data_IF_946082413260
#
_entry.id   IF_946082413260
#
_cell.length_a   1.000
_cell.length_b   1.000
_cell.length_c   1.000
_cell.angle_alpha   90.00
_cell.angle_beta   90.00
_cell.angle_gamma   90.00
#
_symmetry.space_group_name_H-M   'P 1'
#
loop_
_entity.id
_entity.type
_entity.pdbx_description
1 polymer ?
#
# COMPACT_ATOMS: atom_id res chain seq x y z
N UNK A 1 5.70 -57.77 -39.74
CA UNK A 1 5.26 -57.41 -38.63
C UNK A 1 5.86 -56.16 -37.62
N UNK A 2 4.71 -55.00 -37.88
CA UNK A 2 5.68 -53.53 -37.37
C UNK A 2 5.21 -52.94 -36.01
N UNK A 3 6.22 -53.26 -35.52
CA UNK A 3 7.01 -52.57 -34.12
C UNK A 3 6.23 -51.05 -33.95
N UNK A 4 5.30 -50.76 -33.27
CA UNK A 4 4.50 -49.25 -32.87
C UNK A 4 5.29 -49.39 -31.65
N UNK A 5 5.74 -48.74 -31.39
CA UNK A 5 6.45 -47.64 -30.12
C UNK A 5 6.04 -46.28 -30.16
N UNK A 6 5.00 -46.55 -28.79
CA UNK A 6 4.08 -45.13 -28.62
C UNK A 6 5.18 -44.46 -27.55
N UNK A 7 5.83 -43.42 -28.21
CA UNK A 7 6.21 -42.52 -26.63
C UNK A 7 5.23 -41.69 -26.21
N UNK A 8 5.53 -41.63 -24.82
CA UNK A 8 4.48 -40.80 -23.82
C UNK A 8 4.82 -39.46 -24.23
N UNK A 9 3.99 -38.97 -24.22
CA UNK A 9 4.21 -36.93 -24.33
C UNK A 9 4.16 -36.45 -23.04
N UNK A 10 5.43 -36.41 -22.66
CA UNK A 10 5.40 -35.73 -21.20
C UNK A 10 5.52 -34.05 -21.40
N UNK A 11 3.91 -33.83 -20.87
CA UNK A 11 3.40 -32.51 -20.42
C UNK A 11 3.94 -31.91 -19.67
N UNK A 12 5.02 -30.74 -20.27
CA UNK A 12 5.66 -29.54 -19.04
C UNK A 12 4.67 -28.89 -18.59
N UNK A 13 4.34 -28.79 -17.37
CA UNK A 13 3.54 -28.32 -16.76
C UNK A 13 4.17 -27.04 -16.60
N UNK A 14 4.50 -25.89 -16.99
CA UNK A 14 5.13 -23.91 -16.56
C UNK A 14 4.40 -24.04 -15.18
N UNK A 15 5.50 -24.32 -14.07
CA UNK A 15 5.44 -23.55 -12.61
C UNK A 15 5.38 -22.21 -12.67
N UNK A 16 4.13 -21.84 -13.00
CA UNK A 16 3.91 -20.08 -12.36
C UNK A 16 3.81 -20.39 -11.11
N UNK A 17 4.72 -18.96 -10.38
CA UNK A 17 4.71 -18.94 -8.93
C UNK A 17 3.38 -17.92 -9.16
N UNK A 18 3.06 -18.33 -8.22
CA UNK A 18 1.82 -17.68 -7.39
C UNK A 18 2.04 -16.62 -6.25
N UNK A 19 1.64 -15.42 -5.78
CA UNK A 19 2.36 -14.61 -4.88
C UNK A 19 0.83 -14.80 -3.84
N UNK A 20 1.13 -14.67 -2.44
CA UNK A 20 -0.12 -14.09 -1.78
C UNK A 20 -0.79 -12.58 -1.81
N UNK A 21 -2.12 -12.79 -1.38
CA UNK A 21 -2.97 -11.35 -1.29
C UNK A 21 -2.25 -10.90 -0.27
N UNK A 22 -2.07 -9.13 -0.45
CA UNK A 22 -0.82 -8.45 -0.58
C UNK A 22 -1.74 -7.09 -0.07
N UNK A 23 -1.58 -6.22 0.75
CA UNK A 23 -2.19 -4.73 1.29
C UNK A 23 -2.80 -3.67 -0.06
N UNK A 24 -1.71 -2.76 -0.48
CA UNK A 24 -2.22 -2.53 -2.21
C UNK A 24 -1.67 -3.67 -2.48
N UNK A 25 -2.15 -4.38 -3.90
CA UNK A 25 -1.99 -5.63 -4.57
C UNK A 25 -0.79 -5.17 -4.84
N UNK A 26 0.22 -5.97 -5.10
CA UNK A 26 1.46 -6.05 -5.88
C UNK A 26 1.50 -5.12 -6.85
N UNK A 27 0.54 -4.72 -7.73
CA UNK A 27 0.81 -3.89 -8.70
C UNK A 27 0.86 -2.03 -7.69
N UNK A 28 0.17 -2.20 -6.96
CA UNK A 28 -0.01 -0.88 -6.06
C UNK A 28 1.10 -0.34 -5.17
N UNK A 29 1.58 -1.46 -4.24
CA UNK A 29 3.19 -1.41 -3.73
C UNK A 29 3.65 -1.01 -4.91
N UNK A 30 4.04 -1.83 -6.06
CA UNK A 30 5.64 -1.52 -6.99
C UNK A 30 4.92 -0.13 -8.03
N UNK A 31 3.59 0.27 -8.23
CA UNK A 31 3.60 1.51 -8.78
C UNK A 31 4.03 2.63 -7.36
N UNK A 32 3.36 2.78 -6.12
CA UNK A 32 3.96 3.34 -4.92
C UNK A 32 5.35 3.77 -4.79
N UNK A 33 5.90 2.66 -5.24
CA UNK A 33 7.71 2.56 -5.28
C UNK A 33 8.28 3.36 -6.28
N UNK A 34 7.96 3.29 -7.53
CA UNK A 34 8.17 3.45 -8.74
C UNK A 34 8.23 4.69 -8.47
N UNK A 35 6.78 5.72 -8.48
CA UNK A 35 6.49 7.24 -8.16
C UNK A 35 8.25 7.62 -7.15
N UNK A 36 7.96 6.74 -5.86
CA UNK A 36 9.14 7.43 -5.06
C UNK A 36 10.27 7.63 -5.69
N UNK A 37 10.85 6.53 -6.34
CA UNK A 37 12.24 6.59 -6.97
C UNK A 37 12.08 7.55 -8.18
N UNK A 38 11.15 8.03 -8.80
CA UNK A 38 11.23 9.52 -9.84
C UNK A 38 11.39 10.54 -8.93
N UNK A 39 11.31 10.56 -7.89
CA UNK A 39 11.24 11.75 -7.16
C UNK A 39 12.65 11.57 -5.73
N UNK A 40 13.51 10.78 -5.96
CA UNK A 40 14.13 10.47 -4.94
C UNK A 40 15.68 11.67 -5.25
N UNK A 41 16.35 12.19 -4.46
CA UNK A 41 17.21 13.11 -5.20
C UNK A 41 18.54 12.17 -5.84
N UNK A 42 19.40 12.52 -6.77
CA UNK A 42 20.01 11.87 -7.69
C UNK A 42 21.40 10.93 -6.76
N UNK A 43 21.67 11.93 -5.83
CA UNK A 43 22.51 11.62 -5.25
C UNK A 43 22.09 10.20 -3.94
N UNK A 44 20.50 10.10 -3.47
CA UNK A 44 20.40 9.69 -2.34
C UNK A 44 19.79 7.89 -3.01
N UNK A 45 19.81 7.95 -4.15
CA UNK A 45 19.15 6.75 -4.89
C UNK A 45 20.39 5.90 -4.46
N UNK A 46 21.65 6.15 -5.05
CA UNK A 46 22.96 4.65 -5.13
C UNK A 46 22.89 4.50 -3.29
N UNK A 47 22.84 5.76 -2.53
CA UNK A 47 22.99 5.02 -1.30
C UNK A 47 21.71 4.03 -1.31
N UNK A 48 20.87 4.35 -1.40
CA UNK A 48 19.43 3.32 -0.67
C UNK A 48 19.47 1.92 -1.18
N UNK A 49 20.63 2.31 -3.06
CA UNK A 49 20.85 0.57 -3.28
C UNK A 49 21.80 0.12 -2.94
N UNK A 50 23.10 0.56 -2.35
CA UNK A 50 23.65 0.26 -1.76
C UNK A 50 23.49 -0.76 -0.18
N UNK A 51 22.51 -0.14 -0.16
CA UNK A 51 21.53 -0.75 1.69
C UNK A 51 20.95 -2.32 0.46
N UNK A 52 19.74 -2.06 0.01
CA UNK A 52 18.99 -3.05 -0.57
C UNK A 52 20.09 -4.01 -1.70
N UNK A 53 20.55 -3.71 -2.25
CA UNK A 53 21.61 -5.04 -2.93
C UNK A 53 23.24 -4.46 -3.05
N UNK A 54 23.95 -4.75 -1.66
CA UNK A 54 25.01 -4.52 -1.19
C UNK A 54 26.37 -5.05 -2.58
N UNK A 55 26.04 -6.32 -2.99
CA UNK A 55 26.19 -7.33 -4.06
C UNK A 55 25.58 -7.06 -5.55
N UNK A 56 25.12 -6.41 -5.89
CA UNK A 56 24.51 -5.89 -7.54
C UNK A 56 24.85 -4.53 -7.96
N UNK A 57 24.98 -4.28 -8.77
CA UNK A 57 25.32 -3.07 -9.46
C UNK A 57 24.24 -2.48 -9.37
N UNK A 58 24.57 -1.26 -9.19
CA UNK A 58 23.33 0.19 -8.52
C UNK A 58 22.38 0.33 -9.90
N UNK A 59 22.66 0.34 -10.87
CA UNK A 59 22.11 -0.08 -12.57
C UNK A 59 20.77 -0.84 -12.20
N UNK A 60 20.70 -1.97 -11.21
CA UNK A 60 19.94 -2.96 -11.60
C UNK A 60 18.93 -2.23 -10.20
N UNK A 61 19.00 -1.60 -9.38
CA UNK A 61 18.49 -1.08 -8.16
C UNK A 61 16.96 -0.87 -8.72
N UNK A 62 15.80 -1.27 -7.91
CA UNK A 62 14.66 -0.90 -7.97
C UNK A 62 14.00 -0.43 -6.61
N UNK A 63 13.35 0.62 -5.72
CA UNK A 63 12.16 0.07 -4.99
C UNK A 63 11.09 -0.99 -5.24
N UNK A 64 10.13 -0.73 -6.64
CA UNK A 64 9.37 -1.54 -7.06
C UNK A 64 9.60 -3.51 -6.69
N UNK A 65 10.87 -3.31 -6.82
CA UNK A 65 11.14 -5.27 -6.48
C UNK A 65 11.12 -5.53 -4.97
N UNK A 66 11.13 -4.28 -4.25
CA UNK A 66 11.39 -5.00 -2.63
C UNK A 66 9.93 -4.86 -2.04
N UNK A 67 9.05 -3.79 -2.86
CA UNK A 67 7.61 -2.91 -2.52
C UNK A 67 7.20 -4.31 -1.96
N UNK A 68 6.66 -5.55 -2.10
CA UNK A 68 6.01 -6.74 -2.19
C UNK A 68 6.31 -7.42 -0.51
N UNK A 69 7.84 -7.31 -0.38
CA UNK A 69 8.07 -7.61 0.41
C UNK A 69 8.02 -8.28 1.46
N UNK A 70 7.56 -7.37 2.43
CA UNK A 70 7.18 -7.80 3.97
C UNK A 70 6.08 -8.38 3.89
N UNK A 71 4.74 -8.11 2.82
CA UNK A 71 3.58 -8.66 2.69
C UNK A 71 4.09 -10.59 2.49
N UNK A 72 5.11 -11.04 1.45
CA UNK A 72 5.73 -12.52 1.62
C UNK A 72 5.98 -12.87 2.36
N UNK A 73 6.48 -11.80 3.70
CA UNK A 73 7.10 -12.82 5.14
C UNK A 73 6.37 -12.24 6.19
N UNK A 74 5.15 -11.42 6.21
CA UNK A 74 4.29 -11.81 7.16
C UNK A 74 3.81 -12.79 7.81
N UNK A 75 4.05 -13.77 6.48
CA UNK A 75 3.84 -15.68 6.99
C UNK A 75 4.70 -15.90 7.88
N UNK A 76 6.06 -15.49 8.10
CA UNK A 76 7.24 -16.19 8.70
C UNK A 76 7.20 -15.04 9.56
N UNK A 77 7.45 -13.95 9.16
CA UNK A 77 7.92 -12.99 10.33
C UNK A 77 6.44 -12.62 11.11
N UNK A 78 5.24 -14.08 11.31
CA UNK A 78 4.16 -13.62 11.82
C UNK A 78 3.35 -12.45 13.02
N UNK A 79 4.53 -12.01 13.61
CA UNK A 79 4.73 -10.86 14.67
C UNK A 79 4.71 -9.12 13.72
N UNK A 80 5.16 -9.02 12.00
CA UNK A 80 4.99 -8.15 11.48
C UNK A 80 3.51 -7.92 10.52
N UNK A 81 2.41 -9.07 11.06
CA UNK A 81 1.25 -8.62 10.16
C UNK A 81 0.24 -7.63 10.69
N UNK A 82 0.76 -7.26 11.89
CA UNK A 82 -0.59 -6.09 12.37
C UNK A 82 0.11 -4.83 11.80
N UNK A 83 1.09 -5.32 11.47
CA UNK A 83 1.83 -3.63 11.06
C UNK A 83 1.70 -3.60 9.55
N UNK A 84 0.73 -4.01 8.94
CA UNK A 84 0.40 -3.55 7.87
C UNK A 84 -1.29 -2.41 7.92
N UNK A 85 -1.99 -2.34 9.04
CA UNK A 85 -3.15 -1.94 9.06
C UNK A 85 -3.09 -1.12 10.75
N UNK A 86 -3.93 -0.79 10.86
CA UNK A 86 -4.32 0.24 11.89
C UNK A 86 -5.84 0.08 12.12
N UNK A 87 -6.37 -0.10 13.33
CA UNK A 87 -8.19 0.22 13.25
C UNK A 87 -8.40 0.90 14.59
N UNK A 88 -9.21 1.83 14.97
CA UNK A 88 -10.05 2.36 16.09
C UNK A 88 -11.16 1.24 16.46
N UNK A 89 -11.59 1.69 17.60
CA UNK A 89 -12.48 0.62 18.47
C UNK A 89 -14.11 1.24 18.14
N UNK A 90 -13.84 2.54 18.07
CA UNK A 90 -14.91 3.29 18.02
C UNK A 90 -14.97 3.17 16.70
N UNK A 91 -13.97 2.89 16.00
CA UNK A 91 -14.49 3.01 14.04
C UNK A 91 -15.44 2.14 13.63
N UNK A 92 -16.47 2.99 12.86
CA UNK A 92 -17.35 1.77 12.20
C UNK A 92 -18.14 2.86 11.27
N UNK A 93 -17.04 2.55 10.04
CA UNK A 93 -17.65 3.62 8.60
C UNK A 93 -19.27 2.90 8.06
N UNK A 94 -19.93 3.82 7.37
CA UNK A 94 -19.94 5.16 7.43
C UNK A 94 -20.58 5.96 8.01
N UNK A 95 -21.07 5.31 9.08
CA UNK A 95 -21.83 6.35 10.35
C UNK A 95 -20.82 6.86 11.42
N UNK A 96 -20.02 6.30 11.40
CA UNK A 96 -18.87 6.74 12.57
C UNK A 96 -17.37 6.26 12.06
N UNK A 97 -16.67 7.67 11.92
CA UNK A 97 -15.12 7.52 11.41
C UNK A 97 -14.20 7.97 12.62
N UNK A 98 -14.45 7.37 13.91
CA UNK A 98 -13.17 8.26 14.77
C UNK A 98 -12.27 7.13 14.75
N UNK A 99 -10.96 8.39 14.70
CA UNK A 99 -9.82 7.68 14.27
C UNK A 99 -9.05 8.37 15.51
N UNK A 100 -8.46 7.65 16.66
CA UNK A 100 -8.89 5.94 17.15
C UNK A 100 -9.88 6.10 17.75
N UNK A 101 -10.71 7.32 18.01
CA UNK A 101 -11.74 7.67 19.17
C UNK A 101 -11.14 7.35 20.29
N UNK A 102 -12.06 7.42 21.04
CA UNK A 102 -12.44 7.45 22.95
C UNK A 102 -11.45 5.79 23.63
N UNK A 103 -11.59 4.81 22.84
CA UNK A 103 -11.38 3.56 23.35
C UNK A 103 -9.89 2.95 22.87
N UNK A 104 -9.61 4.13 21.67
CA UNK A 104 -7.84 4.08 21.33
C UNK A 104 -8.35 2.74 19.89
N UNK A 105 -6.91 2.20 19.78
CA UNK A 105 -6.72 1.34 19.03
C UNK A 105 -7.10 0.14 19.01
N UNK A 106 -7.31 -0.90 18.05
CA UNK A 106 -7.10 -2.10 17.95
C UNK A 106 -5.78 -2.93 18.07
N UNK A 107 -6.00 -3.99 19.25
CA UNK A 107 -4.57 -4.41 19.06
C UNK A 107 -3.52 -4.16 20.40
N UNK A 108 -2.35 -4.46 20.29
CA UNK A 108 -1.69 -3.97 20.84
C UNK A 108 -0.71 -2.69 20.92
N UNK A 109 -0.61 -1.91 21.65
CA UNK A 109 0.10 -0.40 21.48
C UNK A 109 1.21 -0.51 21.26
N UNK A 110 0.62 1.08 19.79
CA UNK A 110 1.83 0.71 18.42
C UNK A 110 2.40 -0.71 17.97
N UNK A 111 2.29 -1.24 18.11
CA UNK A 111 1.70 -2.91 17.02
C UNK A 111 0.62 -2.78 15.99
N UNK A 112 0.85 -1.23 15.15
CA UNK A 112 -0.15 -1.11 13.99
C UNK A 112 0.71 -0.47 12.87
N UNK A 113 0.30 0.11 11.65
CA UNK A 113 0.80 0.48 10.86
C UNK A 113 1.73 1.53 10.77
N UNK A 114 1.18 3.11 11.58
CA UNK A 114 1.38 4.24 12.09
C UNK A 114 2.70 4.23 13.06
N UNK A 115 2.71 3.09 14.29
CA UNK A 115 3.82 2.43 14.68
C UNK A 115 5.15 2.12 13.99
N UNK A 116 5.02 1.09 12.92
CA UNK A 116 5.68 0.70 12.31
C UNK A 116 6.35 1.44 11.26
N UNK A 117 5.42 2.41 10.55
CA UNK A 117 6.02 3.65 9.88
C UNK A 117 7.52 4.52 11.04
N UNK A 118 6.86 4.79 12.28
CA UNK A 118 7.56 5.58 13.30
C UNK A 118 9.02 4.70 13.49
N UNK A 119 8.86 3.36 13.93
CA UNK A 119 9.72 2.68 14.34
C UNK A 119 10.94 2.20 13.44
N UNK A 120 10.49 2.21 12.03
CA UNK A 120 11.58 1.60 10.83
C UNK A 120 12.02 2.72 10.49
N UNK A 121 11.28 3.67 10.46
CA UNK A 121 12.20 5.37 9.98
C UNK A 121 13.37 5.82 10.86
N UNK A 122 13.06 5.68 12.36
CA UNK A 122 13.56 5.74 13.05
C UNK A 122 14.86 4.81 13.27
N UNK A 123 14.54 3.65 13.02
CA UNK A 123 15.84 2.71 12.98
C UNK A 123 16.75 3.42 11.58
N UNK A 124 16.26 3.31 10.57
CA UNK A 124 17.12 3.90 9.47
C UNK A 124 17.89 5.48 9.57
N UNK A 125 17.26 6.56 10.69
CA UNK A 125 17.65 7.84 10.66
C UNK A 125 18.71 7.59 11.68
N UNK A 126 18.66 6.75 12.82
CA UNK A 126 19.68 5.83 13.86
C UNK A 126 20.86 5.23 12.74
N UNK A 127 20.97 4.41 11.64
CA UNK A 127 21.62 3.98 11.02
C UNK A 127 22.10 4.82 9.97
N UNK A 128 22.06 6.01 9.12
CA UNK A 128 22.46 7.49 8.75
C UNK A 128 23.25 7.77 9.75
N UNK A 129 23.16 8.29 11.18
CA UNK A 129 23.45 9.28 11.92
C UNK A 129 25.07 8.34 12.29
N UNK A 130 24.75 7.13 13.07
CA UNK A 130 25.52 6.22 12.72
C UNK A 130 27.17 5.76 12.25
N UNK A 131 26.13 5.70 10.77
CA UNK A 131 27.52 5.62 9.48
C UNK A 131 28.13 6.56 8.97
N UNK A 132 27.37 8.22 8.93
CA UNK A 132 27.45 9.46 8.12
C UNK A 132 29.08 9.85 9.09
N UNK A 133 29.36 9.67 10.04
CA UNK A 133 31.18 9.94 10.29
C UNK A 133 31.92 8.49 10.36
N UNK A 134 31.55 7.36 9.73
CA UNK A 134 32.14 6.14 9.89
C UNK A 134 32.64 5.78 8.24
N UNK A 135 32.24 6.76 7.14
CA UNK A 135 32.49 6.71 5.95
C UNK A 135 31.37 6.00 5.34
N UNK A 136 30.31 6.25 5.84
CA UNK A 136 28.81 5.68 5.29
C UNK A 136 28.36 4.04 5.00
N UNK A 137 28.10 3.72 4.16
CA UNK A 137 26.74 2.59 4.06
C UNK A 137 28.17 1.49 4.12
N UNK A 138 29.54 1.66 3.10
CA UNK A 138 30.20 0.66 3.42
C UNK A 138 31.59 0.42 5.09
N UNK A 139 30.72 1.49 5.66
CA UNK A 139 31.56 1.11 7.05
C UNK A 139 30.42 0.30 8.16
N UNK A 140 29.43 0.05 7.41
CA UNK A 140 28.40 -0.69 8.62
C UNK A 140 28.97 -1.74 8.51
N UNK A 141 28.97 -2.53 9.77
CA UNK A 141 28.82 -3.94 9.90
C UNK A 141 27.78 -4.96 9.28
N UNK A 142 27.88 -6.09 9.15
CA UNK A 142 27.22 -6.92 8.22
C UNK A 142 25.85 -6.68 9.00
N UNK A 143 25.59 -6.69 10.30
CA UNK A 143 23.92 -6.82 11.03
C UNK A 143 23.41 -5.56 11.22
N UNK A 144 24.09 -4.04 11.16
CA UNK A 144 24.00 -2.92 10.79
C UNK A 144 22.98 -2.53 9.82
N UNK A 145 23.92 -3.33 8.40
CA UNK A 145 22.94 -3.42 6.90
C UNK A 145 22.08 -4.08 6.76
N UNK A 146 22.68 -5.44 7.31
CA UNK A 146 21.02 -6.42 7.01
C UNK A 146 19.70 -6.08 8.10
N UNK A 147 19.94 -5.14 9.35
CA UNK A 147 18.55 -4.35 9.77
C UNK A 147 18.09 -3.06 9.24
N UNK A 148 18.98 -2.22 8.48
CA UNK A 148 18.59 -0.92 7.60
C UNK A 148 18.26 -1.70 6.61
N UNK A 149 18.58 -2.69 5.49
CA UNK A 149 17.63 -3.21 4.60
C UNK A 149 16.66 -4.08 4.80
N UNK A 150 16.04 -4.61 5.99
CA UNK A 150 14.58 -4.65 6.00
C UNK A 150 13.94 -3.67 6.84
N UNK A 151 14.02 -2.96 7.51
CA UNK A 151 13.75 -1.44 7.97
C UNK A 151 13.48 -0.91 6.67
N UNK A 152 14.45 -0.41 5.74
CA UNK A 152 13.90 0.11 4.29
C UNK A 152 12.97 -0.82 3.50
N UNK A 153 12.76 -2.14 3.34
CA UNK A 153 11.80 -2.76 3.05
C UNK A 153 10.49 -2.69 3.40
N UNK A 154 10.88 -2.90 5.07
CA UNK A 154 9.56 -2.35 5.28
C UNK A 154 8.62 -0.60 5.18
N UNK A 155 9.77 0.10 5.33
CA UNK A 155 9.10 1.62 5.13
C UNK A 155 8.77 1.71 3.70
N UNK A 156 9.19 1.39 2.72
CA UNK A 156 8.50 1.12 1.45
C UNK A 156 7.14 0.14 1.58
N UNK A 157 6.96 -0.52 1.86
CA UNK A 157 5.76 -1.08 2.02
C UNK A 157 4.72 -0.60 3.00
N UNK A 158 4.82 0.44 4.50
CA UNK A 158 3.97 0.93 5.17
C UNK A 158 3.62 1.97 4.82
N UNK A 159 4.08 2.89 3.74
CA UNK A 159 3.88 4.03 3.04
C UNK A 159 3.18 3.25 1.88
N UNK A 160 2.88 2.42 1.29
CA UNK A 160 2.02 2.30 0.79
C UNK A 160 0.64 1.89 1.30
N UNK A 161 0.80 0.72 2.15
CA UNK A 161 -0.40 0.38 2.95
C UNK A 161 -1.15 1.24 3.39
N UNK A 162 -0.45 2.95 4.32
CA UNK A 162 -1.22 3.67 5.23
C UNK A 162 -1.55 4.94 4.51
N UNK A 163 -1.86 4.51 2.79
CA UNK A 163 -2.58 5.28 1.77
C UNK A 163 -3.42 4.42 1.17
N UNK A 164 -4.07 2.92 1.70
CA UNK A 164 -4.58 2.14 1.03
C UNK A 164 -5.88 2.60 2.40
N UNK A 165 -7.15 2.96 2.20
CA UNK A 165 -8.25 3.73 3.24
C UNK A 165 -8.71 2.30 3.72
N UNK A 166 -8.89 1.14 3.51
CA UNK A 166 -9.18 -0.20 4.05
C UNK A 166 -8.17 -0.45 5.17
N UNK A 167 -7.22 -0.30 4.89
CA UNK A 167 -5.74 -0.22 6.03
C UNK A 167 -6.43 0.11 6.93
N UNK A 168 -6.69 1.29 7.45
CA UNK A 168 -7.38 2.29 8.05
C UNK A 168 -8.34 2.15 9.12
N UNK A 169 -8.90 1.09 9.05
CA UNK A 169 -10.30 0.79 9.28
C UNK A 169 -10.32 -0.59 10.24
N UNK A 170 -10.83 -0.73 11.63
CA UNK A 170 -11.65 -1.91 11.75
C UNK A 170 -12.58 -2.75 11.58
N UNK A 171 -13.38 -1.65 10.80
CA UNK A 171 -14.59 -2.02 10.59
C UNK A 171 -14.26 -3.60 9.49
N UNK A 172 -15.44 -4.74 10.24
CA UNK A 172 -15.31 -6.16 9.39
C UNK A 172 -13.63 -6.20 8.40
N UNK A 173 -12.87 -6.58 9.88
CA UNK A 173 -11.49 -6.83 9.20
C UNK A 173 -10.42 -6.05 7.98
N UNK A 174 -11.47 -4.10 7.98
CA UNK A 174 -10.59 -3.66 6.81
C UNK A 174 -12.10 -3.97 5.58
N UNK A 175 -12.86 -4.39 5.59
CA UNK A 175 -13.16 -5.11 4.81
C UNK A 175 -13.16 -6.06 4.13
N UNK A 176 -12.40 -7.24 4.91
CA UNK A 176 -11.89 -8.17 4.22
C UNK A 176 -13.04 -9.44 4.45
N UNK A 177 -14.27 -8.93 5.79
CA UNK A 177 -15.35 -9.93 5.42
C UNK A 177 -16.54 -9.56 5.16
N UNK A 178 -16.66 -8.21 3.99
CA UNK A 178 -17.57 -7.95 3.37
C UNK A 178 -17.46 -8.52 1.89
N UNK A 179 -18.57 -9.07 1.45
CA UNK A 179 -18.56 -9.86 0.27
C UNK A 179 -19.47 -8.89 -0.45
N UNK A 180 -18.93 -8.80 -1.46
CA UNK A 180 -19.24 -8.17 -2.84
C UNK A 180 -19.16 -8.67 -3.85
N UNK A 181 -20.09 -8.05 -5.03
CA UNK A 181 -20.12 -7.96 -6.47
C UNK A 181 -19.00 -7.44 -7.13
N UNK A 182 -18.10 -7.94 -8.26
CA UNK A 182 -17.73 -7.44 -9.31
C UNK A 182 -17.20 -7.84 -10.57
N UNK A 183 -18.30 -6.96 -11.41
CA UNK A 183 -18.42 -7.34 -12.81
C UNK A 183 -19.16 -9.14 -12.87
N UNK A 184 -20.05 -9.47 -11.67
CA UNK A 184 -20.80 -10.50 -11.45
C UNK A 184 -19.90 -11.27 -10.84
N UNK A 185 -19.24 -11.10 -10.41
CA UNK A 185 -18.07 -12.15 -9.59
C UNK A 185 -17.70 -11.78 -8.32
N UNK A 186 -18.23 -12.58 -7.41
CA UNK A 186 -18.04 -12.31 -5.86
C UNK A 186 -16.59 -12.69 -5.20
N UNK A 187 -16.21 -11.18 -4.55
CA UNK A 187 -15.07 -10.68 -4.20
C UNK A 187 -15.55 -10.16 -2.60
N UNK A 188 -14.10 -9.56 -1.89
CA UNK A 188 -14.63 -8.48 -0.93
C UNK A 188 -13.93 -7.43 -0.85
N UNK A 189 -14.47 -6.29 -0.21
CA UNK A 189 -14.44 -4.70 -0.38
C UNK A 189 -13.16 -4.79 -0.24
N UNK A 190 -12.62 -5.27 0.40
CA UNK A 190 -10.37 -4.88 0.26
C UNK A 190 -10.12 -5.24 -0.63
N UNK A 191 -10.30 -6.95 -1.27
CA UNK A 191 -9.41 -7.07 -2.61
C UNK A 191 -10.01 -6.21 -3.43
N UNK A 192 -11.27 -5.81 -3.44
CA UNK A 192 -11.26 -4.85 -4.94
C UNK A 192 -10.90 -3.94 -4.94
N UNK A 193 -10.31 -2.82 -3.56
CA UNK A 193 -9.64 -1.41 -3.21
C UNK A 193 -8.16 -1.84 -3.48
N UNK A 194 -7.52 -3.09 -3.30
CA UNK A 194 -6.46 -3.53 -3.10
C UNK A 194 -5.67 -3.67 -4.88
N UNK A 195 -6.70 -4.54 -5.85
CA UNK A 195 -6.34 -4.54 -6.84
C UNK A 195 -7.08 -4.81 -8.26
N UNK A 196 -8.26 -4.60 -7.50
CA UNK A 196 -9.23 -4.65 -9.02
C UNK A 196 -9.53 -3.10 -9.46
N UNK A 197 -10.13 -2.05 -8.49
CA UNK A 197 -9.89 -0.66 -9.12
C UNK A 197 -8.57 -0.73 -9.88
N UNK A 198 -7.46 -0.94 -9.45
CA UNK A 198 -6.56 -0.67 -10.13
C UNK A 198 -5.72 -1.31 -11.59
N UNK A 199 -6.66 -3.05 -11.64
CA UNK A 199 -6.72 -3.86 -12.62
C UNK A 199 -7.62 -2.81 -13.70
N UNK A 200 -8.74 -2.58 -13.45
CA UNK A 200 -9.77 -2.25 -14.03
C UNK A 200 -8.90 -0.53 -14.59
N UNK A 201 -8.28 0.43 -14.33
CA UNK A 201 -8.08 1.92 -14.73
C UNK A 201 -6.98 1.18 -15.53
N UNK A 202 -5.98 0.19 -15.58
CA UNK A 202 -4.83 -0.09 -16.47
C UNK A 202 -5.37 -0.68 -18.00
N UNK A 203 -6.95 -1.37 -17.81
CA UNK A 203 -7.55 -1.46 -18.97
C UNK A 203 -8.03 -0.77 -19.77
N UNK A 204 -8.28 0.78 -18.94
CA UNK A 204 -9.03 1.87 -19.65
C UNK A 204 -7.56 3.17 -19.99
N UNK A 205 -6.90 2.52 -19.88
CA UNK A 205 -5.79 3.88 -20.16
C UNK A 205 -5.47 4.20 -21.42
N UNK A 206 -5.84 6.07 -21.76
CA UNK A 206 -5.65 6.30 -22.89
C UNK A 206 -4.59 5.78 -23.95
N UNK A 207 -4.12 5.54 -25.35
CA UNK A 207 -3.42 5.54 -26.08
C UNK A 207 -2.01 6.09 -26.07
N UNK A 208 -2.22 7.39 -25.31
CA UNK A 208 -0.88 8.17 -25.43
C UNK A 208 0.26 7.63 -24.26
N UNK A 209 -0.42 7.10 -23.12
CA UNK A 209 0.14 6.60 -22.31
C UNK A 209 0.95 5.59 -22.24
N UNK A 210 0.53 4.64 -23.32
CA UNK A 210 1.13 3.71 -24.37
C UNK A 210 2.97 4.00 -24.56
N UNK A 211 2.79 4.58 -24.83
CA UNK A 211 4.41 5.58 -25.38
C UNK A 211 4.98 6.14 -24.60
N UNK A 212 6.45 6.06 -24.18
CA UNK A 212 7.33 6.76 -23.44
C UNK A 212 7.15 8.33 -23.63
N UNK A 213 6.84 9.15 -22.52
CA UNK A 213 6.45 10.55 -22.60
C UNK A 213 7.89 10.96 -23.19
N UNK A 214 7.95 12.77 -23.40
CA UNK A 214 9.10 13.48 -23.58
C UNK A 214 10.33 13.75 -22.25
N UNK A 215 9.81 13.02 -21.12
CA UNK A 215 10.67 13.25 -19.67
C UNK A 215 11.32 11.94 -19.59
N UNK A 216 13.15 11.76 -19.98
CA UNK A 216 13.84 11.01 -20.12
C UNK A 216 13.76 11.07 -18.36
N UNK A 217 14.06 11.54 -17.74
CA UNK A 217 14.41 11.06 -16.46
C UNK A 217 13.56 10.32 -15.41
N UNK A 218 12.21 10.54 -16.08
CA UNK A 218 11.34 9.62 -15.34
C UNK A 218 10.67 9.06 -16.30
N UNK A 219 11.13 8.47 -17.68
CA UNK A 219 11.35 7.30 -18.53
C UNK A 219 12.37 6.39 -18.30
N UNK A 220 13.35 7.12 -17.40
CA UNK A 220 14.81 6.25 -17.06
C UNK A 220 14.56 5.07 -16.01
N UNK A 221 13.69 5.44 -15.15
CA UNK A 221 13.08 4.69 -14.04
C UNK A 221 12.14 3.59 -14.40
N UNK A 222 11.42 3.25 -15.77
CA UNK A 222 10.36 2.55 -15.93
C UNK A 222 10.65 1.81 -16.58
N UNK A 223 10.51 0.20 -16.79
CA UNK A 223 11.13 -0.83 -16.57
C UNK A 223 10.20 -1.77 -18.00
N UNK A 224 9.21 -1.23 -18.77
CA UNK A 224 8.88 -1.91 -19.33
C UNK A 224 7.23 -2.92 -18.97
N UNK A 225 7.10 -2.55 -18.01
CA UNK A 225 5.96 -2.94 -16.91
C UNK A 225 4.44 -2.90 -17.48
N UNK A 226 3.74 -3.69 -17.16
CA UNK A 226 1.94 -3.53 -17.28
C UNK A 226 1.60 -2.60 -16.87
N UNK A 227 1.71 -1.81 -15.11
CA UNK A 227 1.63 -1.03 -15.02
C UNK A 227 2.24 0.77 -15.56
N UNK A 228 3.53 0.87 -16.47
CA UNK A 228 4.26 1.35 -17.23
C UNK A 228 3.07 2.82 -17.58
N UNK A 229 2.02 2.49 -18.05
CA UNK A 229 1.36 3.50 -18.66
C UNK A 229 0.18 3.80 -17.89
N UNK A 230 0.48 3.14 -16.66
CA UNK A 230 -0.88 3.75 -15.40
C UNK A 230 0.32 4.83 -14.89
N UNK A 231 1.49 4.57 -14.53
CA UNK A 231 2.50 5.81 -13.78
C UNK A 231 2.61 6.28 -15.00
N UNK A 232 2.90 6.71 -15.39
CA UNK A 232 2.94 7.85 -16.96
C UNK A 232 1.49 9.02 -16.61
N UNK A 233 0.66 8.37 -16.69
CA UNK A 233 -0.71 9.08 -16.52
C UNK A 233 -0.57 9.47 -15.34
N UNK A 234 -0.16 9.02 -14.39
CA UNK A 234 -0.42 9.51 -12.63
C UNK A 234 0.50 10.92 -13.01
N UNK A 235 1.56 10.47 -13.31
CA UNK A 235 3.15 11.82 -13.69
C UNK A 235 2.79 12.88 -14.15
N UNK A 236 1.90 12.51 -15.41
CA UNK A 236 1.80 13.45 -16.34
C UNK A 236 0.19 14.39 -16.25
N UNK A 237 -0.93 14.00 -16.18
CA UNK A 237 -1.88 13.99 -15.17
C UNK A 237 -2.33 14.29 -14.08
N UNK A 238 -1.64 13.85 -13.41
CA UNK A 238 -2.38 13.66 -11.71
C UNK A 238 -0.68 14.52 -11.30
N UNK A 239 0.44 14.05 -10.95
CA UNK A 239 1.18 15.04 -9.81
C UNK A 239 1.50 16.50 -10.93
N UNK A 240 2.05 16.39 -12.39
CA UNK A 240 2.32 17.21 -13.10
C UNK A 240 3.79 16.82 -13.35
N UNK A 241 4.30 17.43 -14.64
CA UNK A 241 5.97 17.49 -14.87
C UNK A 241 6.40 19.09 -14.45
N UNK A 242 5.25 19.95 -14.29
CA UNK A 242 6.51 21.00 -14.09
C UNK A 242 6.45 21.56 -15.85
N UNK A 243 8.04 21.92 -15.78
CA UNK A 243 8.20 22.49 -17.34
C UNK A 243 8.36 21.55 -18.33
N UNK A 244 8.03 20.22 -17.92
CA UNK A 244 8.11 19.29 -19.39
C UNK A 244 6.63 19.54 -19.84
N UNK A 245 5.53 20.44 -19.68
CA UNK A 245 3.84 20.37 -19.74
C UNK A 245 3.60 21.74 -19.45
N UNK A 246 2.93 22.38 -20.36
CA UNK A 246 2.36 23.49 -20.40
C UNK A 246 1.10 23.11 -19.68
N UNK A 247 0.42 22.58 -19.36
CA UNK A 247 -0.70 21.79 -18.64
C UNK A 247 -0.45 21.55 -17.14
N UNK A 248 -0.78 21.95 -16.22
CA UNK A 248 -0.44 21.82 -15.09
C UNK A 248 -1.21 20.59 -14.62
N UNK A 249 -0.50 19.60 -13.60
CA UNK A 249 -1.41 18.37 -12.98
C UNK A 249 -2.62 18.56 -12.24
N UNK A 250 -3.26 17.86 -11.97
CA UNK A 250 -4.36 17.80 -11.37
C UNK A 250 -3.99 18.22 -9.80
N UNK A 251 -3.20 17.73 -9.36
CA UNK A 251 -2.97 18.18 -7.78
C UNK A 251 -1.80 18.94 -7.47
N UNK A 252 -1.14 19.13 -8.74
CA UNK A 252 0.55 20.16 -8.56
C UNK A 252 0.61 20.86 -7.34
N UNK A 253 -0.80 21.81 -7.42
CA UNK A 253 -0.81 23.29 -5.85
C UNK A 253 -1.38 22.41 -4.85
N UNK A 254 -1.19 21.14 -4.62
CA UNK A 254 -1.76 20.11 -3.49
C UNK A 254 -0.17 19.78 -2.73
N UNK A 255 0.68 19.31 -3.85
CA UNK A 255 2.18 18.68 -3.30
C UNK A 255 2.56 18.94 -2.14
N UNK A 256 2.76 20.61 -1.85
CA UNK A 256 3.15 20.88 -0.59
C UNK A 256 2.56 20.44 0.59
N UNK A 257 0.83 20.63 0.84
CA UNK A 257 0.28 20.23 1.42
C UNK A 257 0.22 18.50 2.17
N UNK A 258 0.77 17.70 0.47
CA UNK A 258 0.84 16.62 0.86
C UNK A 258 2.05 16.15 2.01
N UNK A 259 3.05 16.95 2.07
CA UNK A 259 4.18 16.76 2.69
C UNK A 259 4.28 17.52 4.18
N UNK A 260 3.47 18.74 4.26
CA UNK A 260 3.51 18.97 5.26
C UNK A 260 2.98 18.32 6.29
N UNK A 261 3.96 17.88 7.91
CA UNK A 261 3.25 17.41 8.88
C UNK A 261 3.00 18.47 9.81
N UNK A 262 2.04 18.49 10.86
CA UNK A 262 1.59 19.55 11.63
C UNK A 262 2.94 19.46 12.80
N UNK A 263 2.95 20.45 13.71
CA UNK A 263 3.46 20.60 15.01
C UNK A 263 3.56 19.69 15.77
N UNK A 264 4.18 18.35 16.10
CA UNK A 264 3.88 18.01 17.11
C UNK A 264 3.28 18.77 18.30
N UNK A 265 2.38 18.30 19.10
CA UNK A 265 1.87 19.07 19.98
C UNK A 265 2.90 18.76 21.41
N UNK A 266 3.95 17.58 21.20
CA UNK A 266 5.29 17.50 22.25
C UNK A 266 5.58 18.64 22.71
N UNK A 267 5.81 19.92 21.62
CA UNK A 267 6.84 21.09 21.74
C UNK A 267 5.56 22.15 22.09
N UNK A 268 4.30 22.28 22.45
CA UNK A 268 4.14 23.24 23.35
C UNK A 268 3.05 22.99 24.53
N UNK A 269 2.80 21.92 25.48
CA UNK A 269 2.26 21.49 26.66
C UNK A 269 3.52 21.84 27.53
N UNK A 270 2.59 23.03 28.29
CA UNK A 270 3.27 23.43 29.55
C UNK A 270 3.17 22.18 30.42
N UNK A 271 3.75 22.56 31.78
CA UNK A 271 3.60 21.51 32.74
C UNK A 271 2.44 21.08 32.83
N UNK A 272 0.99 21.99 32.87
CA UNK A 272 -0.33 22.15 33.20
C UNK A 272 -0.80 21.44 32.13
N UNK A 273 -0.47 20.74 31.15
CA UNK A 273 -1.25 20.22 29.91
C UNK A 273 -0.68 18.44 30.04
N UNK A 274 0.64 18.47 30.87
CA UNK A 274 1.24 17.35 31.08
C UNK A 274 0.32 16.54 32.11
N UNK A 275 0.07 17.32 33.32
CA UNK A 275 -0.55 17.06 34.51
C UNK A 275 -2.51 16.96 34.38
N UNK A 276 -2.95 17.65 33.36
CA UNK A 276 -3.89 17.30 32.48
C UNK A 276 -4.18 15.85 32.52
N UNK A 277 -3.32 15.64 31.07
CA UNK A 277 -3.53 14.18 30.59
C UNK A 277 -3.65 13.01 31.68
N UNK A 278 -2.34 13.47 31.96
CA UNK A 278 -2.14 12.25 33.04
C UNK A 278 -3.57 12.34 34.15
N UNK A 279 -4.16 13.40 34.65
CA UNK A 279 -4.89 13.08 35.36
C UNK A 279 -6.49 12.71 34.76
N UNK A 280 -6.97 12.99 33.40
CA UNK A 280 -7.95 13.12 32.62
C UNK A 280 -7.13 11.73 31.61
N UNK A 281 -6.58 10.54 32.05
CA UNK A 281 -6.07 9.25 31.51
C UNK A 281 -6.05 9.18 29.96
N UNK A 282 -5.97 10.54 29.62
CA UNK A 282 -5.69 10.68 28.22
C UNK A 282 -4.35 10.24 27.67
N UNK A 283 -4.56 9.02 27.24
CA UNK A 283 -3.27 8.29 26.52
C UNK A 283 -3.39 8.34 25.00
N UNK A 284 -2.67 10.08 24.37
CA UNK A 284 -1.94 9.61 23.15
C UNK A 284 -0.69 9.41 23.02
N UNK A 285 -1.19 7.91 22.27
CA UNK A 285 0.29 7.30 21.53
C UNK A 285 1.02 8.08 20.22
N UNK A 286 1.45 9.17 20.17
CA UNK A 286 2.06 10.09 19.03
C UNK A 286 2.92 9.34 18.30
N UNK A 287 2.17 8.78 17.35
CA UNK A 287 3.35 7.90 16.46
C UNK A 287 3.91 9.19 15.65
N UNK A 288 3.29 10.66 15.25
CA UNK A 288 3.93 11.80 14.64
C UNK A 288 4.95 12.10 14.93
N UNK A 289 5.89 12.09 14.51
CA UNK A 289 7.56 12.90 15.17
C UNK A 289 7.92 14.09 13.77
N UNK A 290 9.03 14.54 14.39
CA UNK A 290 9.45 15.51 13.46
C UNK A 290 10.16 15.04 11.85
N UNK A 291 10.22 13.68 11.83
CA UNK A 291 10.72 12.80 10.51
C UNK A 291 9.82 12.88 9.90
N UNK A 292 8.22 11.43 10.56
CA UNK A 292 6.94 11.24 10.27
C UNK A 292 5.85 11.55 10.83
N UNK A 293 4.88 12.19 9.87
CA UNK A 293 3.34 12.13 10.74
C UNK A 293 2.62 10.86 9.86
N UNK A 294 2.58 9.84 10.29
CA UNK A 294 1.69 8.78 9.32
C UNK A 294 0.90 9.10 10.27
N UNK A 295 -0.04 9.53 11.02
CA UNK A 295 -1.06 9.29 11.68
C UNK A 295 -2.01 11.12 11.38
N UNK A 296 -1.14 11.97 11.04
CA UNK A 296 -1.50 13.00 9.96
C UNK A 296 -2.03 12.80 8.71
N UNK A 297 -1.05 11.78 7.88
CA UNK A 297 -1.28 11.53 7.06
C UNK A 297 -2.87 10.77 6.73
N UNK A 298 -2.76 9.68 7.38
CA UNK A 298 -4.08 8.75 7.53
C UNK A 298 -5.24 8.94 7.81
N UNK A 299 -5.24 10.05 8.85
CA UNK A 299 -6.81 11.02 9.20
C UNK A 299 -7.42 11.06 7.79
N UNK A 300 -7.36 11.85 7.17
CA UNK A 300 -8.24 12.28 6.02
C UNK A 300 -7.94 11.28 4.94
N UNK A 301 -7.52 10.16 4.57
CA UNK A 301 -7.40 9.05 4.00
C UNK A 301 -8.56 7.98 4.55
N UNK A 302 -8.11 7.86 5.86
CA UNK A 302 -9.51 7.14 6.84
C UNK A 302 -10.92 7.70 6.60
N UNK A 303 -11.12 9.19 6.85
CA UNK A 303 -12.24 9.42 6.47
C UNK A 303 -13.06 9.56 5.01
N UNK A 304 -12.26 9.13 4.10
CA UNK A 304 -12.99 8.37 2.79
C UNK A 304 -13.97 6.99 3.18
N UNK A 305 -13.40 5.95 4.01
CA UNK A 305 -14.15 5.47 4.91
C UNK A 305 -15.65 5.49 4.93
N UNK A 306 -16.09 6.62 5.46
CA UNK A 306 -17.47 6.99 5.56
C UNK A 306 -17.68 7.66 4.59
N UNK A 307 -16.98 8.48 3.86
CA UNK A 307 -17.46 9.50 2.75
C UNK A 307 -18.48 8.74 1.57
N UNK A 308 -17.34 7.72 1.25
CA UNK A 308 -18.36 6.93 -0.25
C UNK A 308 -17.58 5.23 -0.59
N UNK A 309 -16.22 5.09 0.26
CA UNK A 309 -15.56 3.88 0.33
C UNK A 309 -16.87 2.79 1.13
N UNK A 310 -17.36 2.87 2.09
CA UNK A 310 -18.27 1.97 2.38
C UNK A 310 -19.47 2.46 2.33
N UNK A 311 -20.64 1.98 1.24
CA UNK A 311 -21.84 2.67 0.75
C UNK A 311 -22.77 2.22 1.46
N UNK A 312 -23.76 3.14 2.26
CA UNK A 312 -24.57 2.29 3.01
C UNK A 312 -25.42 1.01 2.90
N UNK A 313 -25.82 0.74 1.41
CA UNK A 313 -25.87 -0.13 0.74
C UNK A 313 -25.12 -1.18 1.58
N UNK A 314 -24.31 -1.68 2.00
CA UNK A 314 -23.48 -2.54 2.30
C UNK A 314 -23.81 -2.88 3.79
N UNK A 315 -24.43 -1.74 4.70
CA UNK A 315 -25.02 -2.36 6.40
C UNK A 315 -26.47 -2.80 5.64
N UNK A 316 -26.62 -4.15 6.69
CA UNK A 316 -27.95 -4.77 6.87
C UNK A 316 -29.24 -3.66 6.95
N UNK A 317 -30.16 -3.45 6.33
CA UNK A 317 -31.37 -2.63 6.51
C UNK A 317 -32.18 -3.73 7.79
N UNK A 318 -32.66 -2.59 8.55
CA UNK A 318 -33.47 -2.97 10.05
C UNK A 318 -34.68 -3.80 9.45
N UNK A 319 -34.47 -5.26 8.81
CA UNK A 319 -35.62 -6.06 8.69
C UNK A 319 -35.19 -7.22 8.77
N UNK A 320 -35.21 -8.14 10.11
CA UNK A 320 -35.38 -9.07 10.67
C UNK A 320 -34.89 -10.29 9.52
N UNK A 321 -33.73 -11.18 10.09
CA UNK A 321 -33.82 -12.23 10.96
C UNK A 321 -32.56 -12.62 11.88
N UNK A 322 -33.21 -13.13 13.36
CA UNK A 322 -32.16 -13.55 14.31
C UNK A 322 -31.91 -14.73 13.55
N UNK A 323 -30.54 -15.34 13.57
CA UNK A 323 -30.05 -16.48 14.61
C UNK A 323 -28.60 -16.28 14.61
N UNK A 324 -27.84 -16.00 15.02
CA UNK A 324 -26.60 -17.05 15.70
C UNK A 324 -25.90 -15.83 16.58
N UNK A 325 -25.99 -15.65 17.74
CA UNK A 325 -25.85 -15.46 18.84
C UNK A 325 -24.98 -16.64 19.72
N UNK A 326 -24.00 -17.19 19.81
CA UNK A 326 -22.75 -18.08 19.53
C UNK A 326 -22.16 -18.61 18.82
N UNK A 327 -21.22 -17.62 17.87
CA UNK A 327 -20.28 -18.25 17.62
C UNK A 327 -19.46 -17.62 18.13
N UNK A 328 -18.37 -18.63 19.37
CA UNK A 328 -17.76 -18.58 20.26
C UNK A 328 -16.47 -17.88 19.62
N UNK A 329 -15.55 -17.50 20.81
CA UNK A 329 -14.22 -16.62 20.57
C UNK A 329 -12.98 -18.53 20.15
N UNK A 330 -12.86 -18.25 18.68
CA UNK A 330 -12.02 -19.12 17.94
C UNK A 330 -10.74 -18.33 18.01
N UNK A 331 -9.86 -17.61 18.36
CA UNK A 331 -8.98 -17.47 17.55
C UNK A 331 -7.92 -18.74 17.27
N UNK A 332 -7.62 -18.85 15.75
CA UNK A 332 -7.00 -19.89 15.31
C UNK A 332 -7.68 -20.60 14.65
N UNK A 333 -8.91 -20.66 13.92
CA UNK A 333 -9.21 -21.67 12.83
C UNK A 333 -10.25 -21.10 11.63
N UNK A 334 -9.06 -20.63 10.82
CA UNK A 334 -9.68 -20.73 9.51
C UNK A 334 -8.24 -21.70 8.68
N UNK A 335 -9.05 -22.86 8.93
CA UNK A 335 -7.75 -23.77 8.08
C UNK A 335 -8.31 -23.61 7.09
N UNK A 336 -8.27 -22.98 5.88
CA UNK A 336 -8.26 -22.84 4.46
C UNK A 336 -7.02 -24.22 4.66
N UNK A 337 -7.27 -25.50 3.94
CA UNK A 337 -6.43 -26.34 3.94
C UNK A 337 -5.25 -26.25 2.35
N UNK A 338 -4.37 -24.96 2.56
CA UNK A 338 -3.34 -24.72 1.65
C UNK A 338 -2.86 -25.91 1.33
N UNK A 339 -2.81 -27.22 0.84
CA UNK A 339 -2.23 -28.14 0.43
C UNK A 339 -2.27 -27.86 -1.39
N UNK A 340 -0.94 -27.05 -1.51
CA UNK A 340 -0.56 -26.74 -3.04
C UNK A 340 -0.77 -25.13 -3.37
N UNK A 341 -0.94 -24.76 -2.40
CA UNK A 341 -0.28 -22.67 -2.36
C UNK A 341 -1.88 -22.13 -3.15
N UNK A 342 -2.73 -22.74 -3.51
CA UNK A 342 -3.83 -21.67 -4.15
C UNK A 342 -5.27 -21.39 -3.17
N UNK A 343 -5.05 -19.82 -2.73
CA UNK A 343 -6.03 -19.47 -2.81
C UNK A 343 -7.13 -17.87 -3.07
N UNK A 344 -7.87 -18.42 -3.96
CA UNK A 344 -9.19 -17.42 -4.59
C UNK A 344 -8.50 -16.29 -5.52
N UNK A 345 -7.85 -15.30 -4.60
CA UNK A 345 -7.60 -13.84 -4.94
C UNK A 345 -6.91 -13.81 -6.19
N UNK A 346 -5.93 -14.06 -6.50
CA UNK A 346 -4.64 -13.79 -7.33
C UNK A 346 -4.88 -14.47 -8.91
N UNK A 347 -6.07 -15.11 -8.39
CA UNK A 347 -6.78 -16.15 -9.95
C UNK A 347 -7.61 -14.94 -10.96
N UNK A 348 -8.15 -13.90 -10.17
CA UNK A 348 -9.37 -12.81 -10.56
C UNK A 348 -8.12 -11.84 -11.12
N UNK A 349 -7.67 -11.16 -10.71
CA UNK A 349 -6.91 -9.95 -11.31
C UNK A 349 -5.77 -10.69 -13.06
N UNK A 350 -5.29 -12.18 -13.31
CA UNK A 350 -4.95 -12.41 -14.19
C UNK A 350 -6.09 -13.10 -15.01
N UNK A 351 -6.93 -13.40 -14.67
CA UNK A 351 -8.28 -13.97 -15.28
C UNK A 351 -9.26 -12.72 -16.01
N UNK A 352 -8.85 -11.58 -15.09
CA UNK A 352 -9.58 -10.50 -15.65
C UNK A 352 -9.29 -9.55 -16.92
N UNK A 353 -7.60 -9.90 -17.03
CA UNK A 353 -6.56 -9.20 -17.80
C UNK A 353 -6.34 -9.97 -18.91
N UNK A 354 -7.08 -11.18 -19.43
CA UNK A 354 -7.25 -12.30 -20.17
C UNK A 354 -8.39 -11.45 -21.69
N UNK A 355 -8.02 -11.39 -22.51
CA UNK A 355 -8.35 -11.30 -24.15
C UNK A 355 -9.50 -11.21 -24.58
N UNK A 356 -10.07 -10.69 -25.60
CA UNK A 356 -11.04 -10.20 -25.90
C UNK A 356 -12.06 -11.68 -26.69
N UNK A 357 -12.57 -12.21 -25.85
CA UNK A 357 -13.48 -13.56 -26.51
C UNK A 357 -13.42 -14.72 -25.15
N UNK A 358 -14.37 -14.28 -24.24
CA UNK A 358 -15.66 -14.93 -23.59
C UNK A 358 -16.37 -15.08 -22.91
N UNK A 359 -17.73 -14.51 -23.74
CA UNK A 359 -18.97 -14.11 -23.08
C UNK A 359 -19.50 -15.25 -22.79
N UNK A 360 -18.72 -15.43 -21.57
CA UNK A 360 -19.26 -17.32 -21.09
C UNK A 360 -20.38 -16.77 -20.09
N UNK A 361 -21.49 -17.72 -20.44
CA UNK A 361 -22.87 -17.17 -19.73
C UNK A 361 -22.72 -17.24 -18.10
N UNK A 362 -23.36 -15.55 -17.72
CA UNK A 362 -22.91 -15.04 -16.26
C UNK A 362 -23.85 -15.86 -15.39
N UNK A 363 -23.42 -16.87 -14.42
CA UNK A 363 -24.07 -17.64 -13.86
C UNK A 363 -25.51 -16.33 -12.65
N UNK A 364 -26.10 -17.16 -12.16
CA UNK A 364 -27.39 -16.26 -11.79
C UNK A 364 -27.25 -15.31 -10.75
N UNK A 365 -27.72 -14.49 -10.97
CA UNK A 365 -26.94 -13.17 -10.24
C UNK A 365 -26.96 -13.62 -8.67
N UNK A 366 -25.75 -13.27 -7.84
CA UNK A 366 -25.06 -13.38 -6.91
C UNK A 366 -26.08 -12.50 -5.89
N UNK A 367 -26.17 -12.21 -4.77
CA UNK A 367 -27.01 -11.29 -4.26
C UNK A 367 -26.54 -10.94 -2.96
N UNK A 368 -24.83 -10.21 -3.55
CA UNK A 368 -24.10 -9.15 -3.45
C UNK A 368 -24.32 -8.23 -3.80
N UNK A 369 -24.03 -6.64 -3.31
CA UNK A 369 -24.11 -5.52 -3.93
C UNK A 369 -22.81 -5.60 -5.15
N UNK A 370 -23.36 -5.12 -6.49
CA UNK A 370 -22.61 -4.66 -7.62
C UNK A 370 -21.65 -3.43 -7.32
N UNK A 371 -20.48 -3.35 -7.43
CA UNK A 371 -19.65 -2.27 -7.08
C UNK A 371 -19.39 -1.67 -8.62
N UNK A 372 -18.97 -2.75 -9.53
CA UNK A 372 -18.91 -1.75 -10.87
C UNK A 372 -19.92 -0.99 -11.56
N UNK A 373 -20.21 -0.54 -11.18
CA UNK A 373 -21.25 0.47 -11.28
C UNK A 373 -20.95 2.30 -11.80
N UNK A 374 -21.66 2.78 -12.64
CA UNK A 374 -21.25 4.26 -12.73
C UNK A 374 -21.16 4.65 -10.68
N UNK A 375 -21.82 4.51 -10.60
CA UNK A 375 -22.42 5.45 -9.27
C UNK A 375 -21.21 5.26 -8.23
N UNK A 376 -20.57 3.98 -7.94
CA UNK A 376 -19.48 3.68 -7.25
C UNK A 376 -18.01 3.86 -8.25
N UNK A 377 -17.53 2.94 -8.68
CA UNK A 377 -16.77 2.66 -9.43
C UNK A 377 -16.48 3.65 -10.40
N UNK A 378 -17.47 4.36 -11.02
CA UNK A 378 -17.54 5.39 -12.08
C UNK A 378 -16.94 6.47 -11.14
N UNK A 379 -17.59 6.86 -10.24
CA UNK A 379 -17.52 7.95 -9.28
C UNK A 379 -15.92 8.25 -8.99
N UNK A 380 -15.18 6.65 -8.13
CA UNK A 380 -14.02 6.75 -8.19
C UNK A 380 -13.02 7.44 -9.01
N UNK A 381 -13.13 6.25 -9.91
CA UNK A 381 -12.15 6.87 -11.28
C UNK A 381 -12.63 8.02 -12.27
N UNK A 382 -13.83 8.52 -12.05
CA UNK A 382 -13.79 10.27 -12.22
C UNK A 382 -13.11 11.40 -11.31
N UNK A 383 -13.06 11.09 -10.09
CA UNK A 383 -12.46 11.67 -8.98
C UNK A 383 -10.85 11.37 -9.02
N UNK A 384 -10.39 10.43 -9.59
CA UNK A 384 -8.91 9.94 -9.74
C UNK A 384 -8.72 9.46 -8.09
N UNK A 385 -9.40 9.13 -7.59
CA UNK A 385 -8.89 8.52 -5.67
C UNK A 385 -8.36 7.81 -5.64
N UNK A 386 -8.13 6.75 -6.83
CA UNK A 386 -6.81 5.63 -6.22
C UNK A 386 -5.56 5.97 -6.70
N UNK A 387 -5.70 6.81 -7.70
CA UNK A 387 -4.28 7.40 -8.50
C UNK A 387 -3.72 8.44 -7.69
N UNK A 388 -4.83 9.36 -6.58
CA UNK A 388 -3.94 10.37 -6.07
C UNK A 388 -3.28 9.83 -4.96
N UNK A 389 -4.34 8.27 -4.21
CA UNK A 389 -3.66 8.24 -2.97
C UNK A 389 -2.44 7.14 -3.29
N UNK A 390 -1.89 6.71 -4.44
CA UNK A 390 -0.50 6.45 -5.40
C UNK A 390 0.11 7.32 -4.96
N UNK A 391 -0.08 8.04 -5.61
CA UNK A 391 0.56 9.26 -6.06
C UNK A 391 0.80 10.01 -4.29
N UNK A 392 0.25 10.15 -3.58
CA UNK A 392 0.32 10.62 -1.98
C UNK A 392 1.77 9.27 -1.33
N UNK A 393 1.45 8.31 -1.39
CA UNK A 393 1.91 7.42 -1.28
C UNK A 393 3.56 7.13 -1.68
N UNK A 394 3.65 7.44 -2.89
CA UNK A 394 4.71 7.61 -3.73
C UNK A 394 5.79 8.69 -3.30
N UNK A 395 4.72 10.33 -3.53
CA UNK A 395 5.78 11.07 -3.01
C UNK A 395 5.81 11.45 -1.69
N UNK A 396 5.10 11.20 -0.48
CA UNK A 396 5.63 10.98 0.97
C UNK A 396 6.59 9.72 0.87
N UNK A 397 6.67 9.06 0.82
CA UNK A 397 7.80 7.83 0.60
C UNK A 397 9.17 8.67 -0.01
N UNK A 398 9.03 8.75 -0.94
CA UNK A 398 9.99 10.08 -2.12
C UNK A 398 10.77 11.27 -0.94
N UNK A 399 9.95 11.65 0.39
CA UNK A 399 10.37 13.19 0.68
C UNK A 399 10.85 12.60 1.91
N UNK A 400 10.18 11.34 2.85
CA UNK A 400 10.97 10.72 3.93
C UNK A 400 12.22 9.92 3.37
N UNK A 401 12.46 9.39 2.25
CA UNK A 401 13.50 8.42 2.21
C UNK A 401 14.78 9.73 1.87
N UNK A 402 14.79 10.90 1.04
CA UNK A 402 15.39 12.02 0.94
C UNK A 402 15.84 12.45 2.71
N UNK A 403 14.79 12.92 3.08
CA UNK A 403 15.47 13.41 4.28
C UNK A 403 16.30 12.56 5.32
N UNK A 404 15.45 11.21 5.61
CA UNK A 404 16.86 10.25 6.10
C UNK A 404 18.10 9.87 5.47
N UNK A 405 18.13 10.10 4.00
CA UNK A 405 19.24 9.51 3.68
C UNK A 405 20.22 10.44 2.87
N UNK A 406 19.89 11.99 3.02
CA UNK A 406 20.15 13.48 2.24
C UNK A 406 21.86 13.29 3.07
N UNK A 407 22.26 13.43 4.57
CA UNK A 407 23.54 13.38 5.27
C UNK A 407 24.37 11.95 4.65
N UNK A 408 24.07 10.94 4.27
CA UNK A 408 24.88 9.68 3.84
C UNK A 408 25.33 10.47 2.44
N UNK A 409 24.21 10.75 1.25
CA UNK A 409 24.74 11.58 0.06
C UNK A 409 25.52 12.46 0.33
N UNK A 410 25.53 13.47 0.96
CA UNK A 410 26.28 14.84 1.36
C UNK A 410 27.65 14.70 1.60
N UNK A 411 28.31 13.51 2.52
CA UNK A 411 29.18 13.00 2.81
C UNK A 411 30.09 12.35 1.83
N UNK A 412 29.86 11.76 0.59
CA UNK A 412 29.91 10.79 -0.42
C UNK A 412 30.78 11.40 -1.69
N UNK A 413 30.09 13.02 -1.71
CA UNK A 413 30.54 13.48 -2.60
C UNK A 413 32.10 14.32 -2.36
#
# INVERSE_FOLDING_TARGET
MRLHITLPAVALAGLCAVQPALAWGAAGHEIVATIAQMHLYPQVLPVICSILYPTEPAASCTLASVATWADKMRFRMRWSASLHYVGGLDDYPPDDCEFPGTRGWAGKENINVLGGIRNVSNILAQFVDDNAARGGVQAASASELELAQEALKFLVHFLGDVHQPLHLTGRDRGGNSVKVSWNGRVTNLHSLWDGLLIAKALRSIPRNYTVPLPVPPMEAQLRGTIYDPYIRRIMWDGIGLGSYSDVPGRWEDELEDWLTCPPTPAQSQSFFGRAAQFVMGLKVTETDDELVCPRAWAGPIHELNCDFIWPHALDPEPHHSVSDAHADIDDHAHQHNCEGGVCSGDEEMHSLLGGPGNVGVVPASNNYLELDTPEYSGAISKAWVVEKLLAQGGIRLAAVLNDIFAPLAEGSA
#
